data_IF_557516718500
#
_entry.id   IF_557516718500
#
_cell.length_a   1.000
_cell.length_b   1.000
_cell.length_c   1.000
_cell.angle_alpha   90.00
_cell.angle_beta   90.00
_cell.angle_gamma   90.00
#
_symmetry.space_group_name_H-M   'P 1'
#
loop_
_entity.id
_entity.type
_entity.pdbx_description
1 polymer ?
#
# COMPACT_ATOMS: atom_id res chain seq x y z
N UNK A 1 -2.64 2.68 -0.97
CA UNK A 1 -1.74 3.20 0.19
C UNK A 1 -1.45 4.91 0.19
N UNK A 2 -2.09 5.28 1.30
CA UNK A 2 -2.06 6.70 1.82
C UNK A 2 -1.80 6.71 3.49
N UNK A 3 -0.87 7.37 3.71
CA UNK A 3 -0.84 8.38 4.56
C UNK A 3 0.58 8.75 4.85
N UNK A 4 1.35 9.95 4.20
CA UNK A 4 2.73 10.37 4.51
C UNK A 4 2.83 10.84 5.98
N UNK A 5 2.00 10.92 6.34
CA UNK A 5 1.42 12.11 8.09
C UNK A 5 2.60 12.81 8.67
N UNK A 6 3.25 13.89 8.81
CA UNK A 6 4.38 13.99 9.67
C UNK A 6 3.23 14.12 11.24
N UNK A 7 3.88 13.35 12.14
CA UNK A 7 3.25 12.81 13.38
C UNK A 7 2.62 13.67 14.22
N UNK A 8 1.55 14.44 13.88
CA UNK A 8 1.19 15.61 14.86
C UNK A 8 1.34 14.87 16.09
N UNK A 9 2.34 15.78 17.29
CA UNK A 9 2.31 15.41 18.56
C UNK A 9 1.55 16.23 18.83
N UNK A 10 0.37 15.38 19.67
CA UNK A 10 -0.76 15.80 20.26
C UNK A 10 -0.89 16.92 21.63
N UNK A 11 -0.20 18.02 21.40
CA UNK A 11 0.03 18.82 22.27
C UNK A 11 -1.13 19.66 22.78
N UNK A 12 -1.81 19.14 24.09
CA UNK A 12 -2.94 19.64 23.97
C UNK A 12 -3.01 21.37 24.66
N UNK A 13 -3.26 21.73 23.71
CA UNK A 13 -3.42 23.27 24.01
C UNK A 13 -5.04 23.55 25.45
N UNK A 14 -4.32 23.24 26.27
CA UNK A 14 -5.18 23.92 27.11
C UNK A 14 -5.89 25.30 27.07
N UNK A 15 -6.67 25.93 26.51
CA UNK A 15 -7.52 26.69 26.65
C UNK A 15 -8.03 27.21 28.01
N UNK A 16 -7.30 28.02 28.60
CA UNK A 16 -8.15 28.56 29.95
C UNK A 16 -9.39 29.44 29.50
N UNK A 17 -10.51 28.69 30.08
CA UNK A 17 -11.77 29.76 29.67
C UNK A 17 -11.87 31.23 30.50
N UNK A 18 -11.63 32.37 29.70
CA UNK A 18 -11.62 33.89 30.21
C UNK A 18 -12.93 34.25 29.52
N UNK A 19 -13.71 34.74 29.58
CA UNK A 19 -14.95 35.42 28.79
C UNK A 19 -14.14 36.67 28.51
N UNK A 20 -14.36 37.18 27.68
CA UNK A 20 -14.67 38.76 26.92
C UNK A 20 -15.01 39.06 26.05
N UNK A 21 -16.29 39.56 25.07
CA UNK A 21 -17.00 39.69 24.18
C UNK A 21 -16.28 40.70 23.66
N UNK A 22 -15.50 40.69 21.93
CA UNK A 22 -15.17 41.75 21.51
C UNK A 22 -15.58 41.47 19.91
N UNK A 23 -16.26 42.05 18.97
CA UNK A 23 -16.69 41.56 17.54
C UNK A 23 -15.49 42.21 16.54
N UNK A 24 -15.02 40.95 15.83
CA UNK A 24 -14.11 41.63 14.72
C UNK A 24 -13.90 40.66 14.16
N UNK A 25 -14.27 40.42 12.55
CA UNK A 25 -13.28 40.17 11.38
C UNK A 25 -12.92 39.08 11.52
N UNK A 26 -13.63 38.20 10.64
CA UNK A 26 -13.61 36.98 10.16
C UNK A 26 -12.11 36.51 9.71
N UNK A 27 -10.80 36.59 9.89
CA UNK A 27 -9.83 36.55 9.49
C UNK A 27 -9.82 34.40 8.94
N UNK A 28 -10.13 34.96 7.91
CA UNK A 28 -9.82 33.17 6.92
C UNK A 28 -8.68 32.50 7.52
N UNK A 29 -8.41 31.49 8.80
CA UNK A 29 -7.60 31.12 8.49
C UNK A 29 -7.54 30.34 7.35
N UNK A 30 -6.54 30.39 6.05
CA UNK A 30 -6.21 29.38 5.53
C UNK A 30 -5.77 28.69 6.02
N UNK A 31 -5.85 27.52 6.22
CA UNK A 31 -5.14 26.67 6.98
C UNK A 31 -3.99 25.80 5.91
N UNK A 32 -2.84 26.49 5.57
CA UNK A 32 -1.86 25.68 4.59
C UNK A 32 -1.97 24.38 4.89
N UNK A 33 -3.04 23.74 4.21
CA UNK A 33 -2.21 22.16 4.11
C UNK A 33 -1.04 22.38 3.48
N UNK A 34 0.17 21.77 4.66
CA UNK A 34 1.07 21.00 3.56
C UNK A 34 1.34 19.59 3.05
N UNK A 35 0.54 20.17 2.05
CA UNK A 35 1.20 18.93 0.96
C UNK A 35 2.52 18.04 1.48
N UNK A 36 2.53 16.84 2.07
CA UNK A 36 3.46 15.68 2.66
C UNK A 36 4.22 15.50 1.65
N UNK A 37 5.67 15.65 1.26
CA UNK A 37 6.85 15.32 0.15
C UNK A 37 6.45 13.96 1.00
N UNK A 38 5.41 12.63 -0.03
CA UNK A 38 5.38 11.84 0.33
C UNK A 38 6.32 11.05 -1.28
N UNK A 39 7.40 10.24 -1.19
CA UNK A 39 8.21 10.13 -2.05
C UNK A 39 6.74 9.59 -3.48
N UNK A 40 7.66 9.83 -4.56
CA UNK A 40 6.84 9.69 -6.15
C UNK A 40 6.01 8.26 -6.07
N UNK A 41 4.86 8.62 -6.51
CA UNK A 41 4.28 7.15 -7.31
C UNK A 41 4.14 6.15 -5.96
N UNK A 42 4.15 6.53 -4.32
CA UNK A 42 4.32 5.62 -3.65
C UNK A 42 3.09 5.05 -3.68
N UNK A 43 1.70 5.61 -3.97
CA UNK A 43 0.13 5.06 -3.65
C UNK A 43 0.41 4.70 -4.96
N UNK A 44 0.75 4.09 -6.09
CA UNK A 44 0.63 4.12 -7.51
C UNK A 44 -0.66 5.15 -8.13
N UNK A 45 -0.91 6.42 -8.22
CA UNK A 45 -1.87 7.33 -8.36
C UNK A 45 -1.19 7.88 -9.67
N UNK A 46 0.03 7.35 -9.78
CA UNK A 46 0.75 7.85 -11.58
C UNK A 46 -0.31 6.69 -12.76
N UNK A 47 -1.18 5.75 -12.08
CA UNK A 47 -1.52 4.39 -12.90
C UNK A 47 -0.14 3.77 -13.37
N UNK A 48 1.14 3.88 -12.59
CA UNK A 48 2.03 2.43 -13.11
C UNK A 48 2.76 2.25 -11.96
N UNK A 49 3.69 1.44 -12.49
CA UNK A 49 4.82 0.79 -11.73
C UNK A 49 6.08 1.70 -11.52
N UNK A 50 6.03 2.99 -11.79
CA UNK A 50 7.13 4.15 -12.00
C UNK A 50 7.60 4.16 -10.57
N UNK A 51 8.76 4.01 -9.92
CA UNK A 51 9.66 4.15 -8.82
C UNK A 51 9.04 2.74 -8.14
N UNK A 52 9.12 1.69 -8.51
CA UNK A 52 8.66 0.63 -8.10
C UNK A 52 9.62 -0.62 -8.74
N UNK A 53 10.34 -1.38 -8.36
CA UNK A 53 11.03 -2.34 -9.01
C UNK A 53 9.82 -3.69 -8.81
N UNK A 54 9.77 -4.45 -9.67
CA UNK A 54 8.80 -5.46 -10.25
C UNK A 54 9.55 -6.70 -9.93
N UNK A 55 9.37 -7.63 -9.12
CA UNK A 55 9.77 -8.85 -9.58
C UNK A 55 8.70 -10.31 -9.90
N UNK A 56 9.46 -11.27 -10.57
CA UNK A 56 8.74 -12.04 -10.72
C UNK A 56 9.69 -13.44 -10.21
N UNK A 57 8.96 -14.71 -10.20
CA UNK A 57 9.69 -15.80 -9.96
C UNK A 57 9.50 -17.13 -9.18
N UNK A 58 9.32 -17.98 -8.68
CA UNK A 58 8.66 -19.21 -8.19
C UNK A 58 8.58 -19.75 -6.19
N UNK A 59 7.93 -20.47 -6.03
CA UNK A 59 8.20 -20.87 -4.67
C UNK A 59 8.18 -22.45 -5.18
N UNK A 60 9.48 -23.06 -4.07
CA UNK A 60 9.80 -24.73 -4.27
C UNK A 60 9.61 -24.80 -2.47
N UNK A 61 9.55 -26.52 -2.39
CA UNK A 61 9.91 -27.03 -1.11
C UNK A 61 11.16 -27.51 -1.15
N UNK A 62 12.35 -26.68 -0.40
CA UNK A 62 13.89 -26.95 -0.12
C UNK A 62 13.09 -27.51 1.25
N UNK A 63 14.38 -28.47 1.43
CA UNK A 63 14.22 -29.51 2.69
C UNK A 63 13.48 -29.21 3.22
N UNK A 64 11.65 -29.41 3.13
CA UNK A 64 10.98 -29.10 4.54
C UNK A 64 10.06 -28.08 4.54
N UNK A 65 10.64 -26.39 3.83
CA UNK A 65 10.61 -25.60 3.90
C UNK A 65 10.28 -24.85 2.34
N UNK A 66 9.13 -23.82 2.77
CA UNK A 66 8.43 -23.11 1.66
C UNK A 66 9.47 -22.26 1.34
N UNK A 67 10.38 -22.31 -0.14
CA UNK A 67 11.46 -21.30 -0.01
C UNK A 67 10.61 -20.29 -1.30
N UNK A 68 10.59 -19.16 -1.10
CA UNK A 68 10.28 -17.99 -2.47
C UNK A 68 11.37 -17.47 -2.90
N UNK A 69 11.68 -17.99 -4.62
CA UNK A 69 12.73 -17.07 -5.14
C UNK A 69 12.28 -16.17 -5.93
N UNK A 70 12.48 -14.73 -5.69
CA UNK A 70 12.36 -13.33 -6.59
C UNK A 70 13.40 -13.29 -7.50
N UNK A 71 13.41 -12.70 -8.80
CA UNK A 71 14.17 -11.98 -9.44
C UNK A 71 13.33 -10.94 -10.33
N UNK A 72 14.04 -10.12 -10.30
CA UNK A 72 14.06 -8.73 -10.86
C UNK A 72 13.43 -8.46 -12.12
N UNK A 73 12.51 -8.06 -12.72
CA UNK A 73 11.88 -8.02 -14.02
C UNK A 73 10.75 -6.52 -13.85
N UNK A 74 11.07 -6.25 -15.13
CA UNK A 74 9.94 -5.19 -15.80
C UNK A 74 8.30 -5.95 -14.73
N UNK A 75 7.20 -5.07 -15.20
CA UNK A 75 5.67 -5.41 -14.66
C UNK A 75 5.07 -6.51 -16.09
N UNK A 76 5.02 -7.48 -15.45
CA UNK A 76 4.51 -8.80 -16.49
C UNK A 76 2.98 -9.04 -16.32
N UNK A 77 2.45 -8.75 -17.47
CA UNK A 77 0.96 -8.48 -18.12
C UNK A 77 0.18 -9.70 -16.96
N UNK A 78 -0.72 -9.98 -16.91
CA UNK A 78 -1.55 -10.97 -15.63
C UNK A 78 -1.18 -10.94 -14.51
N UNK A 79 0.23 -10.86 -14.41
CA UNK A 79 0.96 -11.25 -12.78
C UNK A 79 1.19 -9.90 -11.97
N UNK A 80 1.41 -8.78 -12.68
CA UNK A 80 1.01 -7.79 -12.44
C UNK A 80 0.31 -6.85 -12.41
N UNK A 81 -0.82 -6.65 -11.83
CA UNK A 81 -1.90 -5.71 -12.49
C UNK A 81 -2.49 -4.29 -11.90
N UNK A 82 -2.55 -2.93 -12.26
CA UNK A 82 -2.79 -2.16 -11.57
C UNK A 82 -4.46 -1.71 -12.11
N UNK A 83 -5.09 -1.64 -10.92
CA UNK A 83 -7.07 -1.33 -10.76
C UNK A 83 -6.85 -0.38 -10.26
N UNK A 84 -7.55 0.94 -11.06
CA UNK A 84 -7.95 2.23 -11.17
C UNK A 84 -9.31 2.69 -10.76
N UNK A 85 -9.72 3.79 -10.34
CA UNK A 85 -11.05 3.91 -9.86
C UNK A 85 -12.23 3.50 -10.63
N UNK A 86 -12.07 3.40 -11.89
CA UNK A 86 -13.22 2.87 -12.92
C UNK A 86 -13.63 1.34 -12.49
N UNK A 87 -12.81 0.89 -11.49
CA UNK A 87 -12.75 -0.83 -11.38
C UNK A 87 -13.27 -0.82 -9.90
N UNK A 88 -13.67 0.08 -9.23
CA UNK A 88 -14.01 0.44 -8.09
C UNK A 88 -15.62 -0.40 -7.56
N UNK A 89 -16.01 -0.70 -8.13
CA UNK A 89 -16.80 -1.44 -8.38
C UNK A 89 -17.29 -3.43 -9.02
N UNK A 90 -15.86 -3.22 -9.15
CA UNK A 90 -14.77 -4.82 -9.71
C UNK A 90 -15.07 -5.19 -8.21
N UNK A 91 -15.15 -6.38 -8.00
CA UNK A 91 -14.72 -7.43 -6.83
C UNK A 91 -14.24 -8.24 -7.44
N UNK A 92 -13.13 -8.73 -6.07
CA UNK A 92 -12.32 -10.24 -6.42
C UNK A 92 -13.11 -11.34 -6.74
N UNK A 93 -12.64 -12.08 -7.47
CA UNK A 93 -13.81 -13.52 -7.70
C UNK A 93 -14.26 -14.51 -6.99
N UNK A 94 -13.07 -14.57 -5.99
CA UNK A 94 -12.27 -15.75 -4.84
C UNK A 94 -12.99 -14.59 -3.69
N UNK A 95 -12.68 -13.57 -3.04
CA UNK A 95 -12.38 -12.69 -1.96
C UNK A 95 -13.57 -11.96 -1.83
N UNK A 96 -14.19 -11.65 -3.08
CA UNK A 96 -15.62 -10.82 -3.07
C UNK A 96 -15.35 -9.59 -2.68
N UNK A 97 -14.06 -8.94 -2.14
CA UNK A 97 -13.54 -7.74 -1.60
C UNK A 97 -13.36 -6.89 -2.80
N UNK A 98 -13.76 -5.21 -3.10
CA UNK A 98 -13.21 -4.37 -4.02
C UNK A 98 -12.20 -4.95 -4.50
N UNK A 99 -11.54 -4.70 -5.93
CA UNK A 99 -10.45 -4.83 -6.26
C UNK A 99 -9.61 -3.37 -6.41
N UNK A 100 -10.45 -2.59 -6.10
CA UNK A 100 -9.50 -1.25 -5.44
C UNK A 100 -10.09 -0.91 -4.02
N UNK A 101 -8.96 -0.44 -3.26
CA UNK A 101 -9.60 -0.42 -1.81
C UNK A 101 -10.66 0.39 -1.79
N UNK A 102 -11.33 0.87 -0.72
CA UNK A 102 -12.48 1.40 -0.60
C UNK A 102 -11.73 2.70 0.17
N UNK A 103 -10.58 2.22 0.83
CA UNK A 103 -10.09 3.22 2.01
C UNK A 103 -8.33 3.72 1.39
N UNK A 104 -8.15 3.85 0.43
CA UNK A 104 -6.91 4.03 -0.11
C UNK A 104 -6.77 4.78 -1.01
N UNK A 105 -5.62 4.40 -2.05
CA UNK A 105 -5.29 5.64 -2.94
C UNK A 105 -6.24 5.27 -4.10
N UNK A 106 -6.91 5.85 -5.08
CA UNK A 106 -7.59 5.72 -6.32
C UNK A 106 -6.58 4.18 -7.33
N UNK A 107 -6.43 3.87 -6.64
CA UNK A 107 -5.55 2.73 -7.68
C UNK A 107 -5.04 1.27 -6.24
N UNK A 108 -5.17 0.83 -6.92
CA UNK A 108 -4.55 -1.33 -6.18
C UNK A 108 -4.19 -1.58 -7.35
N UNK A 109 -2.83 -2.66 -6.74
CA UNK A 109 -2.08 -3.38 -7.13
C UNK A 109 -2.43 -4.88 -7.14
N UNK A 110 -2.59 -5.65 -8.49
CA UNK A 110 -2.59 -7.11 -7.83
C UNK A 110 -1.05 -7.70 -8.27
N UNK A 111 -0.41 -9.02 -7.44
CA UNK A 111 -0.08 -9.71 -7.31
C UNK A 111 -0.33 -11.02 -8.11
N UNK A 112 0.03 -11.73 -8.70
CA UNK A 112 -0.13 -12.73 -8.82
C UNK A 112 -1.93 -13.51 -9.68
N UNK A 113 -2.06 -14.08 -10.08
CA UNK A 113 -3.05 -14.48 -11.02
C UNK A 113 -3.68 -15.97 -11.05
N UNK A 114 -4.61 -16.36 -12.09
CA UNK A 114 -5.31 -18.01 -11.50
C UNK A 114 -5.09 -18.81 -11.87
N UNK A 115 -3.14 -18.78 -12.53
CA UNK A 115 -2.38 -19.84 -13.48
C UNK A 115 -2.29 -20.65 -12.18
N UNK A 116 -1.97 -21.63 -12.15
CA UNK A 116 -1.51 -23.02 -11.60
C UNK A 116 0.11 -23.00 -11.79
N UNK A 117 0.76 -23.72 -10.73
CA UNK A 117 2.64 -23.15 -11.27
C UNK A 117 3.08 -22.60 -10.22
N UNK A 118 4.24 -22.88 -9.49
CA UNK A 118 4.49 -22.37 -8.08
C UNK A 118 4.84 -20.46 -8.46
N UNK A 119 4.20 -19.81 -9.23
CA UNK A 119 4.11 -18.61 -9.60
C UNK A 119 4.72 -17.74 -7.95
N UNK A 120 5.08 -16.46 -8.47
CA UNK A 120 5.53 -15.92 -6.99
C UNK A 120 6.04 -13.99 -7.84
N UNK A 121 5.04 -13.19 -7.00
CA UNK A 121 5.16 -11.66 -7.33
C UNK A 121 5.80 -10.99 -6.36
N UNK A 122 6.48 -10.09 -6.62
CA UNK A 122 6.93 -8.94 -5.83
C UNK A 122 7.00 -7.48 -6.10
N UNK A 123 6.48 -6.48 -5.09
CA UNK A 123 7.19 -5.34 -5.37
C UNK A 123 8.29 -4.95 -4.33
N UNK A 124 8.82 -3.42 -4.89
CA UNK A 124 9.67 -3.16 -3.74
C UNK A 124 9.72 -1.56 -4.30
N UNK A 125 10.01 -0.89 -2.74
CA UNK A 125 10.33 0.71 -3.24
C UNK A 125 11.02 0.80 -1.76
N UNK A 126 11.61 1.43 -2.93
CA UNK A 126 13.35 2.07 -1.72
C UNK A 126 13.13 3.74 -1.91
N UNK A 127 12.91 4.76 -0.48
CA UNK A 127 13.30 5.85 -0.13
C UNK A 127 14.15 5.94 0.71
N UNK A 128 14.36 7.29 0.86
CA UNK A 128 15.16 8.03 1.76
C UNK A 128 14.32 8.96 2.49
N UNK A 129 14.18 8.93 3.99
CA UNK A 129 13.37 9.79 4.95
C UNK A 129 14.47 11.04 5.07
N UNK A 130 13.47 12.06 4.50
CA UNK A 130 14.02 13.40 4.57
C UNK A 130 14.81 13.96 5.70
N UNK A 131 15.76 14.82 5.43
CA UNK A 131 16.55 15.37 7.16
C UNK A 131 15.50 16.15 7.88
N UNK A 132 16.06 16.45 8.93
CA UNK A 132 14.73 17.16 9.71
C UNK A 132 13.26 16.60 9.93
N UNK A 133 12.86 14.97 9.51
CA UNK A 133 11.54 15.10 9.48
C UNK A 133 11.40 13.82 10.29
N UNK A 134 11.36 13.57 11.69
CA UNK A 134 11.12 12.50 12.25
C UNK A 134 10.20 11.56 12.80
N UNK A 135 8.75 12.15 11.99
CA UNK A 135 7.56 10.90 11.99
C UNK A 135 7.19 10.98 10.96
N UNK A 136 7.16 9.53 10.25
CA UNK A 136 6.49 9.10 9.25
C UNK A 136 5.72 7.97 9.51
N UNK A 137 4.25 7.64 8.87
CA UNK A 137 3.50 6.94 8.71
C UNK A 137 3.77 6.11 7.33
N UNK A 138 3.76 4.45 7.32
CA UNK A 138 3.18 3.65 5.99
C UNK A 138 2.04 3.00 6.31
N UNK A 139 0.92 2.99 5.97
CA UNK A 139 -0.43 2.46 5.92
C UNK A 139 -0.87 1.48 4.09
N UNK A 140 -0.45 0.62 4.48
CA UNK A 140 -0.52 -0.48 3.12
C UNK A 140 -1.98 -0.89 3.50
N UNK A 141 -2.61 -1.12 3.10
CA UNK A 141 -4.26 -1.65 2.86
C UNK A 141 -4.15 -3.09 2.06
N UNK A 142 -4.19 -4.38 3.02
CA UNK A 142 -4.04 -5.77 1.81
C UNK A 142 -5.13 -6.70 1.62
N UNK A 143 -5.52 -7.00 0.99
CA UNK A 143 -6.50 -8.26 0.60
C UNK A 143 -5.80 -9.51 0.07
N UNK A 144 -5.91 -10.65 0.42
CA UNK A 144 -5.44 -11.91 0.19
C UNK A 144 -6.33 -13.22 -0.30
N UNK A 145 -6.29 -13.30 -1.69
CA UNK A 145 -7.03 -15.04 -1.64
C UNK A 145 -5.96 -15.87 -1.99
N UNK A 146 -5.73 -17.21 -0.76
CA UNK A 146 -5.03 -18.18 -1.03
C UNK A 146 -5.83 -19.67 -1.57
N UNK A 147 -5.06 -20.27 -2.37
CA UNK A 147 -5.65 -21.43 -2.91
C UNK A 147 -5.31 -22.52 -2.21
N UNK A 148 -6.07 -23.26 -1.95
CA UNK A 148 -5.41 -24.63 -1.09
C UNK A 148 -6.09 -25.75 -1.51
N UNK A 149 -5.53 -26.38 -2.83
CA UNK A 149 -5.28 -27.36 -3.07
C UNK A 149 -4.46 -28.57 -2.35
N UNK A 150 -5.38 -28.97 -1.55
CA UNK A 150 -4.47 -30.05 -0.48
C UNK A 150 -2.75 -30.18 -0.42
N UNK A 151 -2.74 -28.99 0.07
CA UNK A 151 -1.07 -28.35 0.17
C UNK A 151 -0.45 -29.61 1.73
N UNK A 152 0.95 -30.13 1.33
CA UNK A 152 1.35 -30.08 2.69
C UNK A 152 1.63 -28.97 3.41
N UNK A 153 1.62 -28.89 4.88
CA UNK A 153 2.19 -28.11 5.89
C UNK A 153 3.00 -26.55 4.96
N UNK A 154 4.24 -27.34 4.76
CA UNK A 154 5.21 -26.65 3.72
C UNK A 154 4.56 -25.95 3.04
N UNK A 155 3.94 -26.46 2.15
CA UNK A 155 3.42 -25.51 0.66
C UNK A 155 2.46 -24.99 0.69
N UNK A 156 1.75 -24.10 1.65
CA UNK A 156 0.89 -23.22 2.21
C UNK A 156 1.13 -22.42 1.93
N UNK A 157 0.62 -21.60 0.26
CA UNK A 157 0.80 -20.39 0.01
C UNK A 157 1.35 -19.53 1.25
N UNK A 158 1.27 -18.40 0.73
CA UNK A 158 2.00 -17.30 1.85
C UNK A 158 2.51 -15.66 1.42
N UNK A 159 2.12 -14.57 2.06
CA UNK A 159 2.35 -13.44 1.91
C UNK A 159 3.61 -13.38 2.62
N UNK A 160 4.35 -12.24 2.17
CA UNK A 160 5.35 -12.14 2.54
C UNK A 160 5.31 -10.16 3.01
N UNK A 161 5.31 -9.23 3.62
CA UNK A 161 5.63 -7.85 3.85
C UNK A 161 6.74 -7.67 4.78
N UNK A 162 7.52 -6.71 4.21
CA UNK A 162 8.86 -6.16 4.80
C UNK A 162 8.70 -4.34 4.54
N UNK A 163 9.62 -4.16 5.58
CA UNK A 163 9.70 -2.79 5.70
C UNK A 163 11.10 -2.00 6.19
#
# INVERSE_FOLDING_TARGET
MKICTPGSRNESLHFALTRLLIPALAFGICCAAKAQDCPPNIDFETGSFDSWSCHTGSVADVAGTNQMFLYPSGPVEGRHTIFNRTAANELDPYGKFPVVCPNGSGYSIRLGNNTAGTEAEGVSYQFTIPANRNAYSLIYNYAVVFQDPAHLEHQQPRLELEI
#
